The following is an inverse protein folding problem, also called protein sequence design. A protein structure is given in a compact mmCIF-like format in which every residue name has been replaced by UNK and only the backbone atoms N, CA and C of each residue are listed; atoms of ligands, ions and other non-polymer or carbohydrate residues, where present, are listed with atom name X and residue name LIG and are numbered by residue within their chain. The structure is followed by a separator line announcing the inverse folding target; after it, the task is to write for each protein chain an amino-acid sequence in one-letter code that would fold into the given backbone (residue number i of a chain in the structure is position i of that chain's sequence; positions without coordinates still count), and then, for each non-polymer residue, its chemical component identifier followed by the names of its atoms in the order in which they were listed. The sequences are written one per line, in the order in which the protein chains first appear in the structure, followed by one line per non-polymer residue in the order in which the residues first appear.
data_IF_626048506176
#
_entry.id   IF_626048506176
#
_cell.length_a   1.000
_cell.length_b   1.000
_cell.length_c   1.000
_cell.angle_alpha   90.00
_cell.angle_beta   90.00
_cell.angle_gamma   90.00
#
_symmetry.space_group_name_H-M   'P 1'
#
loop_
_entity.id
_entity.type
_entity.pdbx_description
1 polymer ?
#
# COMPACT_ATOMS: atom_id res chain seq x y z
N UNK A 1 8.79 -4.56 11.83
CA UNK A 1 7.61 -5.25 12.65
C UNK A 1 8.12 -7.04 12.21
N UNK A 2 8.30 -7.63 13.45
CA UNK A 2 9.02 -8.94 13.58
C UNK A 2 7.57 -10.18 13.13
N UNK A 3 7.92 -11.31 13.08
CA UNK A 3 6.73 -12.50 12.73
C UNK A 3 5.61 -12.12 13.95
N UNK A 4 4.27 -12.48 13.81
CA UNK A 4 3.35 -12.60 14.59
C UNK A 4 2.95 -10.96 15.23
N UNK A 5 3.54 -9.73 14.55
CA UNK A 5 3.07 -8.47 15.02
C UNK A 5 1.97 -8.46 14.52
N UNK A 6 0.95 -7.83 15.19
CA UNK A 6 -0.68 -7.14 15.12
C UNK A 6 -0.40 -5.99 15.50
N UNK A 7 -0.90 -5.25 14.59
CA UNK A 7 -1.25 -3.48 14.97
C UNK A 7 -2.68 -3.49 14.11
N UNK A 8 -3.45 -2.55 15.64
CA UNK A 8 -4.58 -2.27 15.61
C UNK A 8 -5.10 -1.02 15.78
N UNK A 9 -5.62 -0.73 14.60
CA UNK A 9 -5.68 0.51 14.15
C UNK A 9 -7.30 1.29 14.64
N UNK A 10 -7.30 2.21 15.79
CA UNK A 10 -8.55 3.23 15.86
C UNK A 10 -8.73 4.24 15.84
N UNK A 11 -9.80 4.62 14.93
CA UNK A 11 -9.91 6.22 14.64
C UNK A 11 -10.16 6.73 13.25
N UNK A 12 -10.72 5.76 12.54
CA UNK A 12 -11.15 5.70 11.26
C UNK A 12 -10.26 6.63 10.12
N UNK A 13 -10.37 7.76 9.58
CA UNK A 13 -9.93 8.21 8.41
C UNK A 13 -8.86 8.77 9.00
N UNK A 14 -8.07 9.10 10.25
CA UNK A 14 -7.57 9.69 10.87
C UNK A 14 -6.47 8.55 11.25
N UNK A 15 -6.41 7.54 10.98
CA UNK A 15 -4.84 6.38 11.17
C UNK A 15 -4.98 5.54 9.98
N UNK A 16 -3.66 5.80 9.59
CA UNK A 16 -3.06 5.05 8.48
C UNK A 16 -2.22 5.18 8.93
N UNK A 17 -0.71 3.81 7.92
CA UNK A 17 0.53 3.56 8.45
C UNK A 17 1.20 4.34 7.03
N UNK A 18 2.06 4.92 6.79
CA UNK A 18 2.54 6.21 5.78
C UNK A 18 4.26 6.01 5.92
N UNK A 19 4.59 5.08 4.90
CA UNK A 19 6.09 5.51 4.67
C UNK A 19 6.11 6.47 3.70
N UNK A 20 7.11 7.67 3.68
CA UNK A 20 7.27 9.00 3.04
C UNK A 20 8.57 8.25 2.13
N UNK A 21 8.92 8.84 1.35
CA UNK A 21 10.23 9.34 0.59
C UNK A 21 11.43 8.95 1.44
N UNK A 22 12.46 7.75 1.07
CA UNK A 22 13.32 7.67 1.89
C UNK A 22 13.16 6.52 2.93
N UNK A 23 11.92 6.31 3.36
CA UNK A 23 11.59 5.60 4.33
C UNK A 23 11.82 4.15 4.11
N UNK A 24 12.20 3.78 5.42
CA UNK A 24 12.31 1.64 4.88
C UNK A 24 11.38 0.85 5.95
N UNK A 25 10.54 -0.16 5.26
CA UNK A 25 9.42 -0.46 5.81
C UNK A 25 10.20 -2.17 5.97
N UNK A 26 10.12 -2.64 7.50
CA UNK A 26 10.88 -3.75 7.14
C UNK A 26 9.51 -4.92 7.98
N UNK A 27 8.67 -5.36 7.27
CA UNK A 27 7.90 -6.50 7.74
C UNK A 27 8.32 -8.48 7.42
N UNK A 28 8.60 -8.51 8.22
CA UNK A 28 9.27 -9.94 8.64
C UNK A 28 8.32 -10.99 9.14
N UNK A 29 7.07 -11.05 8.64
CA UNK A 29 6.52 -12.36 8.87
C UNK A 29 6.69 -13.45 8.23
N UNK A 30 6.19 -14.62 8.22
CA UNK A 30 6.24 -15.98 8.27
C UNK A 30 4.84 -16.75 7.94
N UNK A 31 4.89 -17.45 6.84
CA UNK A 31 3.47 -18.35 6.27
C UNK A 31 3.10 -18.55 7.63
N UNK A 32 3.43 -19.34 8.97
CA UNK A 32 2.51 -19.52 10.19
C UNK A 32 2.61 -18.39 11.38
N UNK A 33 3.21 -17.07 10.79
CA UNK A 33 3.10 -16.02 11.46
C UNK A 33 3.46 -15.09 11.08
N UNK A 34 2.29 -14.42 10.26
CA UNK A 34 1.98 -12.89 9.57
C UNK A 34 2.18 -11.95 10.40
N UNK A 35 2.37 -10.64 9.81
CA UNK A 35 1.97 -9.87 10.42
C UNK A 35 1.07 -9.20 9.87
N UNK A 36 -0.16 -8.72 11.08
CA UNK A 36 -1.41 -8.48 10.58
C UNK A 36 -1.54 -6.62 11.21
N UNK A 37 -1.70 -5.80 10.24
CA UNK A 37 -2.42 -4.58 10.28
C UNK A 37 -4.02 -4.60 10.21
N UNK A 38 -4.64 -4.47 10.75
CA UNK A 38 -6.16 -4.85 11.08
C UNK A 38 -6.88 -3.55 11.52
N UNK A 39 -8.73 -3.60 11.96
CA UNK A 39 -9.04 -2.65 12.79
C UNK A 39 -9.07 -3.36 14.01
N UNK A 40 -9.40 -2.23 14.91
CA UNK A 40 -9.38 -2.37 16.37
C UNK A 40 -10.68 -2.32 17.09
N UNK A 41 -11.55 -2.05 16.51
CA UNK A 41 -13.13 -1.97 16.56
C UNK A 41 -13.57 -3.76 16.97
N UNK A 42 -14.59 -3.60 18.23
CA UNK A 42 -15.24 -4.74 18.13
C UNK A 42 -15.98 -5.68 17.54
N UNK A 43 -16.40 -4.81 16.65
CA UNK A 43 -17.31 -5.28 15.31
C UNK A 43 -16.36 -4.63 14.09
N UNK A 44 -15.41 -5.65 13.49
CA UNK A 44 -15.02 -4.77 12.18
C UNK A 44 -15.16 -4.38 10.85
N UNK A 45 -15.63 -3.55 10.04
CA UNK A 45 -16.09 -3.37 8.47
C UNK A 45 -14.73 -2.72 8.05
N UNK A 46 -15.26 -2.83 6.31
CA UNK A 46 -14.64 -1.82 5.80
C UNK A 46 -14.20 -0.75 6.30
N UNK A 47 -13.68 0.23 5.76
CA UNK A 47 -13.32 1.58 6.07
C UNK A 47 -12.89 1.90 7.31
N UNK A 48 -13.00 0.82 8.39
CA UNK A 48 -12.54 1.32 9.98
C UNK A 48 -10.95 1.82 10.27
N UNK A 49 -9.97 2.11 9.13
CA UNK A 49 -9.50 2.83 8.99
C UNK A 49 -8.80 2.95 7.08
N UNK A 50 -7.57 3.72 7.36
CA UNK A 50 -6.97 4.16 6.08
C UNK A 50 -6.17 3.02 5.53
N UNK A 51 -5.55 2.41 6.44
CA UNK A 51 -4.45 1.51 5.81
C UNK A 51 -3.13 1.29 5.38
N UNK A 52 -2.19 1.09 4.38
CA UNK A 52 -0.74 1.31 4.38
C UNK A 52 -0.61 1.89 3.05
N UNK A 53 -0.12 3.13 3.03
CA UNK A 53 0.92 4.12 2.16
C UNK A 53 2.42 3.87 1.91
N UNK A 54 2.84 3.67 0.96
CA UNK A 54 4.33 3.66 0.77
C UNK A 54 4.55 4.58 -0.36
N UNK A 55 5.56 5.49 -0.13
CA UNK A 55 5.72 6.57 -0.97
C UNK A 55 7.40 6.58 -1.60
N UNK A 56 7.39 5.73 -2.63
CA UNK A 56 9.22 6.00 -3.20
C UNK A 56 9.02 6.85 -4.08
N UNK A 57 10.86 6.64 -5.00
CA UNK A 57 11.42 7.72 -5.90
C UNK A 57 11.14 7.36 -7.38
N UNK A 58 10.77 5.96 -7.98
CA UNK A 58 10.77 5.53 -8.70
C UNK A 58 9.77 6.55 -10.06
N UNK A 59 9.71 5.93 -11.16
CA UNK A 59 9.00 6.80 -11.96
C UNK A 59 7.49 7.12 -12.05
N UNK A 60 6.48 8.44 -11.90
CA UNK A 60 5.30 7.89 -12.28
C UNK A 60 4.89 9.65 -13.49
N UNK A 61 3.65 9.14 -13.81
CA UNK A 61 3.42 10.26 -15.05
C UNK A 61 2.43 11.37 -14.76
N UNK A 62 1.76 10.84 -13.63
CA UNK A 62 1.48 12.04 -12.70
C UNK A 62 1.39 13.43 -12.95
N UNK A 63 2.73 13.87 -12.49
CA UNK A 63 3.36 15.29 -13.16
C UNK A 63 3.73 15.80 -14.19
N UNK A 64 2.95 14.83 -15.09
CA UNK A 64 2.77 15.77 -16.65
C UNK A 64 3.95 15.14 -17.63
N UNK A 65 4.98 14.63 -16.91
CA UNK A 65 5.80 13.88 -17.50
C UNK A 65 7.31 13.41 -16.86
N UNK A 66 7.51 11.91 -17.21
CA UNK A 66 8.71 11.34 -16.99
C UNK A 66 9.62 11.86 -15.64
N UNK A 67 9.71 11.14 -14.41
CA UNK A 67 10.67 12.06 -13.95
C UNK A 67 10.29 12.84 -12.48
N UNK A 68 9.10 13.32 -13.00
CA UNK A 68 8.98 14.52 -11.94
C UNK A 68 8.38 13.69 -10.77
N UNK A 69 8.02 14.99 -9.64
CA UNK A 69 7.13 14.15 -8.53
C UNK A 69 5.93 14.54 -8.35
N UNK A 70 5.21 13.74 -7.73
CA UNK A 70 3.89 13.85 -7.52
C UNK A 70 3.43 14.41 -6.21
N UNK A 71 1.87 14.37 -6.08
CA UNK A 71 1.45 14.25 -4.62
C UNK A 71 0.50 13.31 -4.47
N UNK A 72 0.65 12.47 -3.19
CA UNK A 72 -0.53 10.92 -3.17
C UNK A 72 -2.00 11.81 -2.96
N UNK A 73 -2.66 10.94 -3.38
CA UNK A 73 -4.19 11.44 -3.21
C UNK A 73 -4.61 11.67 -1.99
N UNK A 74 -4.09 10.67 -0.71
CA UNK A 74 -4.46 10.29 0.45
C UNK A 74 -3.24 10.66 1.39
N UNK A 75 -3.31 11.19 2.10
CA UNK A 75 -1.79 11.99 3.12
C UNK A 75 -1.12 13.17 2.78
N UNK A 76 -1.20 13.64 1.54
CA UNK A 76 -0.77 14.61 0.87
C UNK A 76 0.87 14.26 0.91
N UNK A 77 1.50 13.01 0.36
CA UNK A 77 2.75 12.81 0.35
C UNK A 77 3.34 13.09 -0.53
N UNK A 78 4.85 13.67 -0.95
CA UNK A 78 5.45 13.17 -2.08
C UNK A 78 5.44 11.77 -2.53
N UNK A 79 5.49 11.74 -3.71
CA UNK A 79 5.90 10.25 -4.17
C UNK A 79 6.62 10.60 -5.83
N UNK A 80 7.11 9.95 -6.37
CA UNK A 80 7.76 9.76 -7.54
C UNK A 80 9.00 10.25 -7.73
N UNK A 81 9.59 10.44 -8.95
CA UNK A 81 10.92 10.86 -9.63
C UNK A 81 11.61 9.83 -10.38
N UNK A 82 13.39 9.60 -10.36
CA UNK A 82 13.59 9.30 -11.67
C UNK A 82 14.31 7.52 -11.14
N UNK A 83 14.54 7.87 -9.65
CA UNK A 83 15.07 6.48 -9.02
C UNK A 83 14.43 5.10 -9.63
N UNK A 84 14.42 3.99 -10.58
CA UNK A 84 13.64 3.16 -10.28
C UNK A 84 13.98 2.01 -9.98
N UNK A 85 14.87 1.83 -9.37
CA UNK A 85 15.67 1.00 -8.58
C UNK A 85 15.64 1.55 -7.03
N UNK A 86 14.90 2.40 -6.70
CA UNK A 86 14.37 2.51 -5.29
C UNK A 86 14.23 1.94 -4.39
N UNK A 87 14.28 1.92 -3.14
CA UNK A 87 13.71 0.46 -2.11
C UNK A 87 13.05 1.27 -1.01
N UNK A 88 11.65 0.89 -0.75
CA UNK A 88 11.05 1.50 0.44
C UNK A 88 10.84 -0.08 1.73
N UNK A 89 12.05 -0.76 1.37
CA UNK A 89 12.36 -1.48 2.89
C UNK A 89 11.80 -3.02 1.73
N UNK A 90 11.70 -4.27 3.04
CA UNK A 90 11.62 -5.59 2.84
C UNK A 90 10.23 -5.41 3.22
N UNK A 91 8.86 -6.19 2.65
CA UNK A 91 7.34 -6.64 2.99
C UNK A 91 7.11 -7.99 2.84
N UNK A 92 7.24 -9.15 3.79
CA UNK A 92 6.90 -10.14 3.54
C UNK A 92 5.95 -10.57 4.77
N UNK A 93 4.98 -11.78 3.87
CA UNK A 93 3.66 -12.23 4.92
C UNK A 93 3.12 -10.98 5.76
N UNK A 94 2.43 -10.25 4.81
CA UNK A 94 1.58 -9.16 5.08
C UNK A 94 0.11 -9.20 5.23
N UNK A 95 -0.97 -9.19 6.00
CA UNK A 95 -2.16 -9.28 6.16
C UNK A 95 -2.55 -7.73 6.64
N UNK A 96 -2.99 -7.14 5.57
CA UNK A 96 -3.77 -5.71 6.11
C UNK A 96 -5.58 -5.60 5.40
N UNK A 97 -6.01 -5.75 6.88
CA UNK A 97 -7.19 -6.01 6.61
C UNK A 97 -8.33 -4.65 7.29
N UNK A 98 -9.73 -5.00 6.97
CA UNK A 98 -11.12 -3.90 7.15
C UNK A 98 -10.75 -1.75 6.98
N UNK A 99 -10.01 -1.94 5.79
CA UNK A 99 -9.22 -0.45 5.22
C UNK A 99 -9.85 0.28 4.08
N UNK A 100 -9.38 1.40 3.51
CA UNK A 100 -10.52 1.67 2.66
C UNK A 100 -11.12 2.88 3.17
N UNK A 101 -11.09 3.38 4.15
CA UNK A 101 -12.10 4.16 5.08
C UNK A 101 -11.38 5.53 3.85
N UNK A 102 -12.38 6.38 3.88
CA UNK A 102 -12.83 7.90 3.23
C UNK A 102 -12.00 8.96 3.28
N UNK A 103 -11.11 9.42 2.59
CA UNK A 103 -9.93 10.61 3.37
C UNK A 103 -11.08 11.93 2.90
N UNK A 104 -11.68 11.88 2.04
CA UNK A 104 -12.55 13.23 1.61
C UNK A 104 -13.70 12.62 1.05
N UNK A 105 -14.84 13.64 0.59
CA UNK A 105 -15.78 13.60 -0.86
C UNK A 105 -15.41 12.32 -1.84
N UNK A 106 -14.49 12.88 -2.51
CA UNK A 106 -13.74 11.94 -3.77
C UNK A 106 -12.60 11.37 -3.63
N UNK A 107 -12.16 10.98 -2.53
CA UNK A 107 -10.92 9.63 -2.39
C UNK A 107 -11.00 9.25 -0.67
N UNK A 108 -10.70 7.63 -1.59
CA UNK A 108 -10.48 6.85 -0.42
C UNK A 108 -9.09 6.27 -0.34
N UNK A 109 -8.94 5.74 1.25
CA UNK A 109 -7.56 4.92 0.97
C UNK A 109 -8.00 3.88 1.00
N UNK A 110 -7.02 2.83 0.09
CA UNK A 110 -7.07 1.57 -0.31
C UNK A 110 -6.70 0.55 0.98
N UNK A 111 -6.46 -0.95 0.17
CA UNK A 111 -5.98 -1.80 1.46
C UNK A 111 -4.19 -1.07 1.52
N UNK A 112 -3.64 -1.48 0.50
CA UNK A 112 -2.32 -0.83 0.41
C UNK A 112 -1.85 -0.04 -0.94
N UNK A 113 -1.65 1.20 -0.53
CA UNK A 113 -1.21 2.31 -1.65
C UNK A 113 0.49 2.26 -1.96
N UNK A 114 0.64 2.08 -3.19
CA UNK A 114 1.78 1.60 -3.44
C UNK A 114 2.38 2.86 -4.24
N UNK A 115 2.37 4.35 -3.91
CA UNK A 115 3.13 5.45 -4.79
C UNK A 115 4.77 5.89 -5.24
N UNK A 116 4.71 5.33 -6.76
CA UNK A 116 6.16 5.30 -7.01
C UNK A 116 6.93 4.50 -6.20
N UNK A 117 6.53 3.51 -5.76
CA UNK A 117 7.62 2.54 -5.80
C UNK A 117 8.80 1.83 -6.30
N UNK A 118 9.72 1.63 -6.51
CA UNK A 118 10.56 1.29 -6.94
C UNK A 118 10.57 -0.54 -6.77
N UNK A 119 11.84 -0.65 -7.75
CA UNK A 119 12.08 -2.45 -7.91
C UNK A 119 13.00 -2.66 -6.72
N UNK A 120 13.84 -2.19 -6.23
CA UNK A 120 14.48 -2.29 -5.04
C UNK A 120 13.87 -3.14 -3.54
N UNK A 121 12.91 -2.42 -4.15
CA UNK A 121 11.62 -3.20 -2.78
C UNK A 121 11.13 -4.29 -3.17
N UNK A 122 11.08 -4.92 -2.02
CA UNK A 122 11.08 -6.45 -1.73
C UNK A 122 9.28 -6.44 -1.14
N UNK A 123 8.32 -6.84 -1.99
CA UNK A 123 6.58 -6.80 -1.77
C UNK A 123 5.78 -8.38 -1.45
N UNK A 124 6.36 -9.04 -1.52
CA UNK A 124 5.79 -10.20 -1.60
C UNK A 124 4.90 -11.26 -0.20
N UNK A 125 3.90 -11.88 -0.83
CA UNK A 125 2.87 -12.57 0.32
C UNK A 125 1.94 -11.31 0.93
N UNK A 126 1.69 -11.20 0.32
CA UNK A 126 0.59 -9.76 0.68
C UNK A 126 -0.92 -10.05 0.54
N UNK A 127 -1.70 -9.76 1.25
CA UNK A 127 -3.16 -10.26 1.00
C UNK A 127 -3.55 -8.68 1.94
N UNK A 128 -4.47 -8.45 1.07
CA UNK A 128 -5.95 -7.56 1.70
C UNK A 128 -6.75 -7.69 1.65
N UNK A 129 -7.91 -7.80 2.97
CA UNK A 129 -9.09 -8.33 3.20
C UNK A 129 -9.98 -7.12 3.70
N UNK A 130 -11.23 -6.82 3.00
CA UNK A 130 -12.26 -5.73 3.23
C UNK A 130 -11.61 -4.56 2.94
N UNK A 131 -10.99 -4.08 1.97
CA UNK A 131 -11.04 -2.55 1.94
C UNK A 131 -12.34 -1.98 1.40
N UNK A 132 -12.53 -0.62 2.18
CA UNK A 132 -13.29 0.37 1.36
C UNK A 132 -13.60 0.63 0.09
N UNK A 133 -12.34 0.53 -0.78
CA UNK A 133 -11.68 0.75 -2.13
C UNK A 133 -11.38 0.04 -2.68
N UNK A 134 -9.94 -0.14 -3.41
CA UNK A 134 -9.12 -1.21 -3.41
C UNK A 134 -8.55 -1.72 -2.85
N UNK A 135 -7.96 -3.05 -3.15
CA UNK A 135 -7.40 -4.27 -2.47
C UNK A 135 -6.06 -3.73 -2.48
N UNK A 136 -5.28 -3.63 -3.55
CA UNK A 136 -3.69 -3.08 -3.37
C UNK A 136 -3.64 -2.24 -4.63
N UNK A 137 -3.43 -0.67 -4.90
CA UNK A 137 -3.33 0.42 -5.59
C UNK A 137 -1.56 0.18 -5.79
N UNK A 138 -1.43 0.39 -7.48
CA UNK A 138 0.05 0.68 -7.80
C UNK A 138 0.05 2.33 -8.59
N UNK A 139 0.27 3.27 -8.16
CA UNK A 139 0.45 4.43 -8.85
C UNK A 139 1.83 5.05 -9.14
N UNK A 140 2.04 4.40 -10.40
CA UNK A 140 3.28 4.52 -10.93
C UNK A 140 4.19 3.66 -10.49
N UNK A 141 5.42 3.57 -10.84
CA UNK A 141 6.46 2.85 -9.77
C UNK A 141 6.86 1.82 -10.85
N UNK A 142 7.97 0.81 -10.35
CA UNK A 142 8.57 0.00 -10.88
C UNK A 142 8.50 -1.87 -9.92
N UNK A 143 7.98 -1.67 -9.30
CA UNK A 143 8.15 -2.34 -7.85
C UNK A 143 7.56 -3.65 -8.50
N UNK A 144 8.13 -5.07 -8.18
CA UNK A 144 7.92 -6.27 -8.66
C UNK A 144 7.50 -6.79 -7.27
N UNK A 145 6.06 -7.13 -7.29
CA UNK A 145 5.24 -7.85 -6.64
C UNK A 145 4.52 -9.48 -7.01
N UNK A 146 4.60 -10.17 -5.66
CA UNK A 146 4.32 -11.60 -6.06
C UNK A 146 3.74 -12.59 -4.44
N UNK A 147 2.62 -13.12 -5.00
CA UNK A 147 2.08 -13.95 -4.02
C UNK A 147 0.52 -12.54 -3.35
N UNK A 148 0.18 -12.14 -3.99
CA UNK A 148 -0.93 -11.09 -3.70
C UNK A 148 -2.20 -11.99 -3.44
N UNK A 149 -3.06 -11.30 -2.95
CA UNK A 149 -4.43 -11.99 -2.52
C UNK A 149 -5.14 -10.39 -1.82
N UNK A 150 -6.30 -10.08 -3.09
CA UNK A 150 -6.92 -9.43 -2.88
C UNK A 150 -8.32 -9.77 -2.06
N UNK A 151 -9.27 -9.46 -1.56
CA UNK A 151 -10.40 -10.00 -1.11
C UNK A 151 -11.34 -9.22 -0.56
N UNK A 152 -12.86 -9.29 -1.03
CA UNK A 152 -13.95 -8.48 -0.69
C UNK A 152 -13.73 -6.91 -0.54
N UNK A 153 -12.66 -6.52 -1.92
CA UNK A 153 -12.49 -4.90 -1.53
C UNK A 153 -13.83 -4.52 -2.45
N UNK A 154 -14.66 -3.20 -2.10
CA UNK A 154 -15.92 -2.73 -2.65
C UNK A 154 -15.19 -2.17 -3.98
N UNK A 155 -14.11 -1.75 -4.46
CA UNK A 155 -13.92 -1.65 -5.82
C UNK A 155 -13.03 -2.22 -6.52
N UNK A 156 -12.04 -2.54 -6.93
CA UNK A 156 -10.96 -3.30 -7.45
C UNK A 156 -10.01 -4.59 -6.79
N UNK A 157 -9.70 -5.70 -7.04
CA UNK A 157 -8.98 -5.86 -5.95
C UNK A 157 -7.39 -5.47 -6.70
N UNK A 158 -7.28 -5.45 -7.37
CA UNK A 158 -5.30 -4.99 -7.83
C UNK A 158 -6.04 -3.98 -8.79
N UNK A 159 -5.47 -2.42 -8.41
CA UNK A 159 -5.68 -1.37 -9.61
C UNK A 159 -4.24 -1.13 -10.29
N UNK A 160 -4.18 -0.42 -11.31
CA UNK A 160 -3.13 0.25 -11.66
C UNK A 160 -3.24 1.48 -12.39
N UNK A 161 -2.65 2.69 -11.75
CA UNK A 161 -2.28 3.61 -12.28
C UNK A 161 -1.09 4.94 -12.58
N UNK A 162 -1.10 5.98 -12.85
CA UNK A 162 0.23 6.78 -12.83
C UNK A 162 1.20 6.20 -13.92
N UNK A 163 0.98 5.22 -14.65
CA UNK A 163 2.43 5.01 -15.45
C UNK A 163 3.36 3.65 -14.57
N UNK A 164 2.16 3.04 -14.17
CA UNK A 164 2.97 1.95 -12.99
C UNK A 164 4.03 0.88 -14.08
N UNK A 165 4.90 0.44 -14.10
CA UNK A 165 5.67 -0.31 -14.56
C UNK A 165 6.23 -1.97 -13.89
N UNK A 166 6.23 -2.19 -12.97
CA UNK A 166 6.94 -3.12 -12.49
C UNK A 166 5.81 -4.53 -12.97
N UNK A 167 6.33 -5.67 -12.37
CA UNK A 167 6.16 -6.79 -12.55
C UNK A 167 5.10 -7.77 -11.34
N UNK A 168 3.94 -8.29 -11.63
CA UNK A 168 3.04 -9.14 -11.00
C UNK A 168 2.92 -10.12 -11.16
N UNK A 169 3.71 -11.51 -9.82
CA UNK A 169 3.36 -12.58 -10.50
C UNK A 169 2.44 -13.48 -9.50
N UNK A 170 1.75 -14.47 -9.52
CA UNK A 170 0.85 -14.86 -9.08
C UNK A 170 -0.07 -14.27 -7.87
N UNK A 171 -0.90 -13.53 -8.70
CA UNK A 171 -1.86 -12.92 -7.96
C UNK A 171 -3.63 -13.58 -8.27
#
# INVERSE_FOLDING_TARGET
FPAGTRIEATGGTASYIAIAQDGLLYVNGTSTNPVVMTSGNAVKATGDWGGLVICGRANTNKGGSTGQTATSEVGDLTYGGTENTDSSGVIRYLRVEYTGAAFNATKEFNGVSLFGVGSGTVFEYVQAYKSGDDGIEFFGGSVNAKYLIALHSEDDAVDFADGFSGTLENV
#
